data_IF_354051758430
#
_entry.id   IF_354051758430
#
_cell.length_a   1.000
_cell.length_b   1.000
_cell.length_c   1.000
_cell.angle_alpha   90.00
_cell.angle_beta   90.00
_cell.angle_gamma   90.00
#
_symmetry.space_group_name_H-M   'P 1'
#
loop_
_entity.id
_entity.type
_entity.pdbx_description
1 polymer ?
#
# COMPACT_ATOMS: atom_id res chain seq x y z
N UNK A 1 -23.40 -9.00 -19.32
CA UNK A 1 -21.97 -9.22 -19.27
C UNK A 1 -20.91 -7.92 -18.82
N UNK A 2 -21.21 -7.01 -17.87
CA UNK A 2 -20.66 -6.10 -17.16
C UNK A 2 -20.20 -6.38 -15.99
N UNK A 3 -21.55 -6.99 -15.30
CA UNK A 3 -21.09 -7.59 -13.96
C UNK A 3 -20.28 -8.75 -13.37
N UNK A 4 -20.56 -9.34 -14.31
CA UNK A 4 -19.32 -10.69 -14.44
C UNK A 4 -18.32 -10.44 -14.47
N UNK A 5 -18.03 -9.36 -15.30
CA UNK A 5 -16.24 -8.67 -15.14
C UNK A 5 -15.74 -7.97 -13.67
N UNK A 6 -16.69 -7.52 -13.47
CA UNK A 6 -16.65 -6.85 -12.10
C UNK A 6 -16.40 -8.05 -10.55
N UNK A 7 -17.05 -8.99 -10.91
CA UNK A 7 -16.91 -10.03 -10.19
C UNK A 7 -15.68 -10.77 -10.33
N UNK A 8 -15.65 -11.31 -11.55
CA UNK A 8 -14.13 -11.61 -11.66
C UNK A 8 -12.82 -10.82 -11.51
N UNK A 9 -12.99 -9.73 -11.61
CA UNK A 9 -12.01 -9.06 -11.26
C UNK A 9 -11.45 -8.52 -9.46
N UNK A 10 -12.65 -9.03 -8.37
CA UNK A 10 -12.53 -9.06 -7.46
C UNK A 10 -12.48 -9.87 -6.86
N UNK A 11 -12.53 -11.62 -7.77
CA UNK A 11 -12.46 -12.67 -7.12
C UNK A 11 -11.23 -12.78 -7.73
N UNK A 12 -10.14 -12.35 -8.80
CA UNK A 12 -8.79 -12.19 -9.19
C UNK A 12 -8.06 -11.32 -7.85
N UNK A 13 -8.44 -10.24 -7.58
CA UNK A 13 -7.88 -9.68 -6.84
C UNK A 13 -8.03 -10.03 -5.15
N UNK A 14 -9.12 -11.25 -4.85
CA UNK A 14 -8.83 -11.94 -3.43
C UNK A 14 -7.84 -13.23 -3.65
N UNK A 15 -7.99 -13.79 -5.29
CA UNK A 15 -6.74 -14.67 -5.58
C UNK A 15 -5.76 -14.16 -5.24
N UNK A 16 -5.13 -13.14 -5.71
CA UNK A 16 -3.86 -12.46 -5.86
C UNK A 16 -3.19 -12.34 -4.21
N UNK A 17 -4.25 -11.84 -3.42
CA UNK A 17 -3.96 -11.67 -2.10
C UNK A 17 -3.77 -12.98 -1.60
N UNK A 18 -4.63 -14.24 -1.85
CA UNK A 18 -4.52 -15.27 -1.39
C UNK A 18 -2.76 -16.13 -1.52
N UNK A 19 -2.61 -15.91 -2.76
CA UNK A 19 -1.25 -16.38 -3.31
C UNK A 19 -0.04 -16.17 -2.82
N UNK A 20 -0.62 -14.57 -2.52
CA UNK A 20 0.73 -13.51 -2.42
C UNK A 20 0.43 -13.87 -0.43
N UNK A 21 -0.16 -14.72 -0.11
CA UNK A 21 0.03 -15.10 1.16
C UNK A 21 0.48 -16.37 1.29
N UNK A 22 0.34 -17.41 0.13
CA UNK A 22 0.52 -19.06 0.57
C UNK A 22 1.94 -18.81 0.02
N UNK A 23 2.25 -18.15 -1.17
CA UNK A 23 3.74 -17.97 -1.58
C UNK A 23 4.79 -17.92 -1.22
N UNK A 24 4.75 -17.51 0.45
CA UNK A 24 5.72 -17.40 1.50
C UNK A 24 6.21 -18.26 1.91
N UNK A 25 6.61 -19.61 1.80
CA UNK A 25 6.45 -21.03 2.62
C UNK A 25 6.94 -22.09 1.65
N UNK A 26 8.22 -22.31 2.02
CA UNK A 26 8.91 -23.14 1.51
C UNK A 26 10.82 -22.71 1.70
N UNK A 27 11.32 -23.62 2.24
CA UNK A 27 11.05 -24.92 3.22
C UNK A 27 12.01 -24.83 4.14
N UNK A 28 11.95 -25.64 5.33
CA UNK A 28 12.94 -26.53 6.15
C UNK A 28 11.84 -27.23 6.84
N UNK A 29 12.00 -28.79 6.00
CA UNK A 29 10.98 -29.43 7.11
C UNK A 29 11.52 -30.20 7.94
N UNK A 30 10.50 -30.52 8.80
CA UNK A 30 10.17 -30.61 10.46
C UNK A 30 8.94 -29.85 10.82
N UNK A 31 7.92 -29.05 10.34
CA UNK A 31 7.24 -28.26 10.74
C UNK A 31 5.83 -28.17 10.38
N UNK A 32 5.75 -29.47 9.38
CA UNK A 32 5.05 -28.96 8.49
C UNK A 32 3.57 -29.65 8.68
N UNK A 33 2.72 -29.97 10.28
CA UNK A 33 1.78 -30.23 11.16
C UNK A 33 1.23 -28.80 11.74
N UNK A 34 1.84 -28.16 12.26
CA UNK A 34 1.49 -26.52 12.80
C UNK A 34 1.38 -25.81 11.54
N UNK A 35 1.91 -25.66 10.49
CA UNK A 35 2.02 -24.42 9.60
C UNK A 35 0.61 -24.96 9.14
N UNK A 36 0.35 -26.05 8.50
CA UNK A 36 -1.71 -26.56 8.05
C UNK A 36 -2.45 -26.00 8.91
N UNK A 37 -2.36 -26.51 9.85
CA UNK A 37 -2.78 -26.11 10.92
C UNK A 37 -3.33 -24.54 11.33
N UNK A 38 -2.51 -23.82 11.30
CA UNK A 38 -2.08 -22.06 11.13
C UNK A 38 -2.79 -21.66 9.71
N UNK A 39 -2.59 -22.43 8.81
CA UNK A 39 -3.06 -22.28 7.21
C UNK A 39 -4.41 -22.33 7.43
N UNK A 40 -4.83 -23.64 7.91
CA UNK A 40 -6.12 -23.99 7.47
C UNK A 40 -7.39 -23.26 8.39
N UNK A 41 -6.72 -22.72 10.09
CA UNK A 41 -7.49 -21.56 10.75
C UNK A 41 -7.35 -20.19 10.00
N UNK A 42 -6.87 -19.89 9.38
CA UNK A 42 -6.58 -18.95 8.46
C UNK A 42 -7.33 -18.37 7.14
N UNK A 43 -7.74 -19.88 6.68
CA UNK A 43 -8.72 -20.08 5.72
C UNK A 43 -10.11 -20.21 6.09
N UNK A 44 -9.97 -20.79 7.09
CA UNK A 44 -11.79 -20.96 7.74
C UNK A 44 -12.08 -19.14 8.16
N UNK A 45 -10.99 -18.61 8.59
CA UNK A 45 -11.16 -17.11 9.03
C UNK A 45 -11.84 -16.49 7.77
N UNK A 46 -10.93 -16.86 6.69
CA UNK A 46 -11.36 -15.94 5.33
C UNK A 46 -12.69 -16.49 4.51
N UNK A 47 -13.15 -17.62 4.98
CA UNK A 47 -14.17 -18.14 4.25
C UNK A 47 -15.32 -17.35 5.34
N UNK A 48 -14.96 -17.50 6.40
CA UNK A 48 -16.03 -16.78 7.50
C UNK A 48 -16.32 -15.30 6.82
N UNK A 49 -14.87 -14.50 6.70
CA UNK A 49 -15.36 -13.15 6.36
C UNK A 49 -15.66 -13.22 4.73
N UNK A 50 -15.63 -13.99 3.62
CA UNK A 50 -16.45 -13.68 2.83
C UNK A 50 -18.01 -14.79 2.83
N UNK A 51 -18.36 -15.48 3.60
CA UNK A 51 -19.77 -15.13 3.72
C UNK A 51 -20.41 -14.12 4.67
N UNK A 52 -19.63 -13.42 5.31
CA UNK A 52 -20.31 -12.32 5.88
C UNK A 52 -20.58 -11.38 5.41
N UNK A 53 -19.24 -10.78 4.21
CA UNK A 53 -19.37 -10.10 3.04
C UNK A 53 -20.36 -10.44 2.32
N UNK A 54 -20.80 -11.78 1.64
CA UNK A 54 -21.90 -12.01 0.99
C UNK A 54 -23.13 -11.90 1.95
N UNK A 55 -23.08 -12.12 2.83
CA UNK A 55 -24.23 -11.86 3.76
C UNK A 55 -24.82 -10.10 3.85
N UNK A 56 -23.63 -9.45 3.82
CA UNK A 56 -23.90 -7.85 4.13
C UNK A 56 -24.69 -7.78 2.39
N UNK A 57 -24.08 -8.25 1.73
CA UNK A 57 -24.21 -7.55 0.01
C UNK A 57 -26.03 -7.94 -0.48
N UNK A 58 -26.35 -9.28 0.13
CA UNK A 58 -27.85 -9.64 0.01
C UNK A 58 -28.61 -8.85 0.66
N UNK A 59 -28.01 -8.22 1.74
CA UNK A 59 -28.94 -7.48 3.08
C UNK A 59 -29.18 -6.21 2.47
N UNK A 60 -27.70 -5.54 1.64
CA UNK A 60 -27.66 -4.12 1.21
C UNK A 60 -28.62 -4.18 -0.28
N UNK A 61 -28.73 -5.67 -0.89
CA UNK A 61 -29.90 -5.56 -2.54
C UNK A 61 -31.49 -6.26 -1.71
N UNK A 62 -31.31 -6.64 -0.48
CA UNK A 62 -32.59 -7.05 0.10
C UNK A 62 -33.13 -5.26 0.22
N UNK A 63 -32.54 -4.73 0.98
CA UNK A 63 -33.24 -3.51 1.61
C UNK A 63 -33.34 -2.12 0.15
N UNK A 64 -32.40 -2.49 -0.78
CA UNK A 64 -32.41 -1.62 -1.95
C UNK A 64 -33.59 -1.86 -3.17
N UNK A 65 -33.95 -3.36 -3.01
CA UNK A 65 -34.97 -3.75 -3.53
C UNK A 65 -36.54 -3.68 -2.69
N UNK A 66 -36.57 -3.39 -1.66
CA UNK A 66 -37.17 -2.89 -0.49
C UNK A 66 -38.23 -1.08 -1.04
N UNK A 67 -36.88 -0.38 -0.57
CA UNK A 67 -36.59 0.88 -1.30
C UNK A 67 -37.42 1.11 -2.71
N UNK A 68 -37.00 0.10 -3.63
CA UNK A 68 -37.73 0.45 -4.83
C UNK A 68 -38.95 -0.14 -4.90
N UNK A 69 -39.21 -0.95 -4.07
CA UNK A 69 -40.67 -1.82 -3.53
C UNK A 69 -41.62 -0.46 -3.53
N UNK A 70 -40.89 -0.12 -2.52
CA UNK A 70 -41.99 1.31 -1.49
C UNK A 70 -42.04 2.49 -2.71
N UNK A 71 -40.84 2.72 -3.51
CA UNK A 71 -41.01 3.82 -3.90
C UNK A 71 -42.20 3.47 -5.62
N UNK A 72 -42.11 2.19 -6.13
CA UNK A 72 -43.53 2.32 -7.21
C UNK A 72 -44.67 1.47 -6.51
N UNK A 73 -44.63 2.11 -5.03
CA UNK A 73 -46.27 1.77 -4.28
C UNK A 73 -46.59 2.99 -4.31
N UNK A 74 -45.88 3.89 -4.07
CA UNK A 74 -46.13 5.45 -3.85
C UNK A 74 -46.53 6.48 -4.84
N UNK A 75 -46.96 5.48 -5.95
CA UNK A 75 -47.36 5.93 -7.20
C UNK A 75 -48.74 5.68 -7.37
N UNK A 76 -49.66 6.50 -7.42
CA UNK A 76 -51.13 5.99 -7.57
C UNK A 76 -51.39 6.84 -8.97
N UNK A 77 -51.79 5.83 -9.71
CA UNK A 77 -52.56 6.17 -11.65
C UNK A 77 -53.51 7.20 -11.42
N UNK A 78 -53.43 8.09 -11.79
CA UNK A 78 -54.46 8.87 -12.51
C UNK A 78 -54.20 9.37 -13.86
N UNK A 79 -55.47 9.02 -14.41
CA UNK A 79 -55.89 9.45 -15.80
C UNK A 79 -55.43 10.51 -16.62
N UNK A 80 -55.23 11.35 -17.59
CA UNK A 80 -54.99 12.53 -18.31
C UNK A 80 -55.92 13.13 -18.32
N UNK A 81 -56.28 14.16 -17.90
CA UNK A 81 -57.45 15.37 -18.14
C UNK A 81 -56.79 16.76 -18.55
N UNK A 82 -57.15 17.56 -20.03
CA UNK A 82 -57.16 18.77 -20.38
C UNK A 82 -57.35 19.51 -19.67
N UNK A 83 -56.57 20.40 -19.94
CA UNK A 83 -56.90 21.88 -19.06
C UNK A 83 -57.47 22.93 -19.27
N UNK A 84 -58.40 23.31 -18.61
CA UNK A 84 -58.79 24.88 -19.01
C UNK A 84 -59.26 25.89 -17.35
N UNK A 85 -58.75 27.26 -17.22
CA UNK A 85 -59.07 27.97 -16.89
C UNK A 85 -59.44 28.33 -15.02
N UNK A 86 -57.82 28.96 -14.57
CA UNK A 86 -57.57 30.28 -13.30
C UNK A 86 -58.56 30.20 -11.85
N UNK A 87 -57.68 31.00 -11.10
CA UNK A 87 -56.98 30.75 -9.86
C UNK A 87 -58.08 31.43 -8.53
N UNK A 88 -57.70 30.86 -7.18
CA UNK A 88 -56.81 31.89 -6.86
C UNK A 88 -56.34 30.88 -5.69
N UNK A 89 -54.49 31.74 -4.94
CA UNK A 89 -54.30 31.49 -3.41
C UNK A 89 -53.90 31.15 -3.14
N UNK A 90 -52.65 31.55 -2.33
CA UNK A 90 -51.58 31.21 -0.71
C UNK A 90 -51.07 30.48 -0.92
N UNK A 91 -49.60 30.77 -0.95
CA UNK A 91 -48.75 31.22 0.15
C UNK A 91 -47.45 30.23 0.24
N UNK A 92 -46.59 29.97 0.19
CA UNK A 92 -45.65 29.82 1.07
C UNK A 92 -45.08 28.57 1.13
N UNK A 93 -43.64 27.67 1.01
CA UNK A 93 -42.61 26.89 1.62
C UNK A 93 -41.98 25.63 0.97
N UNK A 94 -40.97 26.25 1.20
CA UNK A 94 -39.94 25.44 0.95
C UNK A 94 -39.63 23.87 -0.15
N UNK A 95 -38.98 24.56 -1.16
CA UNK A 95 -38.16 23.34 -2.53
C UNK A 95 -37.78 22.40 -1.47
N UNK A 96 -38.61 20.99 -1.21
CA UNK A 96 -37.68 19.47 -1.12
C UNK A 96 -36.08 19.88 -1.59
N UNK A 97 -35.05 19.48 -0.94
CA UNK A 97 -33.69 19.29 -1.68
C UNK A 97 -33.85 18.52 -2.05
N UNK A 98 -33.39 18.13 -3.97
CA UNK A 98 -33.58 17.70 -4.69
C UNK A 98 -32.77 16.15 -4.48
N UNK A 99 -33.61 15.08 -3.98
CA UNK A 99 -33.45 13.79 -4.11
C UNK A 99 -31.82 13.14 -4.55
N UNK A 100 -30.64 13.14 -3.89
CA UNK A 100 -29.83 12.43 -4.33
C UNK A 100 -29.63 11.82 -5.28
N UNK A 101 -29.46 12.20 -6.39
CA UNK A 101 -29.15 11.40 -7.75
C UNK A 101 -28.34 9.91 -7.39
N UNK A 102 -28.93 8.98 -7.65
CA UNK A 102 -28.59 7.49 -7.49
C UNK A 102 -26.89 7.60 -7.77
N UNK A 103 -25.88 7.09 -7.52
CA UNK A 103 -24.49 7.23 -7.63
C UNK A 103 -24.22 6.41 -9.29
N UNK A 104 -24.34 6.72 -10.20
CA UNK A 104 -23.77 6.46 -11.44
C UNK A 104 -22.66 5.91 -11.01
N UNK A 105 -22.74 4.79 -11.93
CA UNK A 105 -21.16 4.22 -12.20
C UNK A 105 -19.96 5.25 -12.25
N UNK A 106 -20.32 6.13 -12.88
CA UNK A 106 -19.36 7.39 -13.20
C UNK A 106 -18.48 7.87 -12.16
N UNK A 107 -19.76 8.50 -11.02
CA UNK A 107 -19.17 8.66 -9.24
C UNK A 107 -18.52 7.81 -8.96
N UNK A 108 -19.28 6.67 -8.47
CA UNK A 108 -18.92 5.78 -7.82
C UNK A 108 -16.95 5.42 -8.55
N UNK A 109 -16.58 5.88 -9.84
CA UNK A 109 -15.38 5.58 -10.34
C UNK A 109 -14.91 6.71 -10.12
N UNK A 110 -14.97 7.89 -10.10
CA UNK A 110 -14.77 8.92 -9.76
C UNK A 110 -14.17 9.05 -8.07
N UNK A 111 -14.74 8.52 -6.86
CA UNK A 111 -14.74 8.70 -5.78
C UNK A 111 -13.41 7.39 -5.86
N UNK A 112 -13.77 6.70 -6.39
CA UNK A 112 -12.61 5.40 -6.44
C UNK A 112 -11.20 5.95 -6.64
N UNK A 113 -11.10 6.78 -7.99
CA UNK A 113 -10.05 6.95 -8.37
C UNK A 113 -9.64 8.67 -7.51
N UNK A 114 -10.28 9.45 -6.74
CA UNK A 114 -9.82 10.49 -6.12
C UNK A 114 -9.49 9.50 -4.17
N UNK A 115 -10.45 8.60 -3.73
CA UNK A 115 -9.45 7.43 -2.57
C UNK A 115 -8.09 7.28 -2.85
N UNK A 116 -7.81 6.70 -4.65
CA UNK A 116 -6.36 6.38 -4.98
C UNK A 116 -5.36 7.40 -4.80
N UNK A 117 -5.95 8.70 -5.25
CA UNK A 117 -5.58 10.16 -5.14
C UNK A 117 -4.80 10.17 -3.87
N UNK A 118 -6.14 9.99 -3.08
CA UNK A 118 -6.13 10.72 -1.96
C UNK A 118 -4.93 9.79 -0.67
N UNK A 119 -4.82 8.05 -0.96
CA UNK A 119 -4.44 7.18 -0.24
C UNK A 119 -2.88 7.59 -0.90
N UNK A 120 -2.15 7.65 -1.91
CA UNK A 120 -0.96 7.85 -2.58
C UNK A 120 -0.68 9.33 -2.46
N UNK A 121 -1.45 10.01 -2.28
CA UNK A 121 -0.55 11.46 -1.70
C UNK A 121 -0.52 11.42 0.09
N UNK A 122 -1.19 11.04 0.82
CA UNK A 122 -1.50 10.52 2.38
C UNK A 122 0.05 9.67 2.62
N UNK A 123 0.45 8.62 1.66
CA UNK A 123 1.57 7.60 1.63
C UNK A 123 2.65 8.38 1.45
N UNK A 124 2.74 9.32 0.25
CA UNK A 124 3.65 10.41 -0.21
C UNK A 124 4.24 11.67 0.82
N UNK A 125 3.27 12.16 1.79
CA UNK A 125 2.98 13.03 2.75
C UNK A 125 4.21 11.94 4.03
N UNK A 126 3.42 11.11 3.98
CA UNK A 126 4.40 10.28 4.89
C UNK A 126 5.74 10.31 5.02
N UNK A 127 6.50 9.94 3.50
CA UNK A 127 7.94 9.39 3.12
C UNK A 127 8.18 10.67 3.05
N UNK A 128 8.01 11.94 3.03
CA UNK A 128 8.70 12.94 2.38
C UNK A 128 9.63 13.34 3.71
N UNK A 129 10.80 13.98 3.04
CA UNK A 129 12.17 14.29 4.18
C UNK A 129 11.67 15.98 4.93
N UNK A 130 11.69 15.74 5.94
CA UNK A 130 12.03 17.09 6.64
C UNK A 130 12.95 18.05 5.63
N UNK A 131 12.29 19.75 5.64
CA UNK A 131 13.05 20.36 5.17
C UNK A 131 14.73 20.46 5.66
N UNK A 132 14.90 20.49 6.60
CA UNK A 132 16.33 20.35 7.87
C UNK A 132 17.22 18.97 7.25
N UNK A 133 16.30 17.83 6.63
CA UNK A 133 16.94 16.74 5.98
C UNK A 133 17.19 16.47 4.47
N UNK A 134 16.32 17.65 3.82
CA UNK A 134 16.44 18.52 2.57
C UNK A 134 17.84 18.99 2.27
N UNK A 135 17.66 20.19 3.31
CA UNK A 135 18.85 20.88 3.58
C UNK A 135 20.31 20.22 4.20
N UNK A 136 20.52 19.16 4.83
CA UNK A 136 21.88 18.93 5.34
C UNK A 136 22.06 17.48 4.42
N UNK A 137 20.89 16.88 3.91
CA UNK A 137 21.33 15.78 3.35
C UNK A 137 21.38 15.67 1.51
N UNK A 138 20.58 16.59 1.04
CA UNK A 138 20.60 16.63 -0.12
C UNK A 138 19.70 15.74 -0.92
N UNK A 139 20.05 15.10 -1.93
CA UNK A 139 19.60 14.11 -2.81
C UNK A 139 19.86 12.79 -1.84
N UNK A 140 20.21 12.67 -1.02
CA UNK A 140 20.30 11.29 0.31
C UNK A 140 19.05 11.64 0.91
N UNK A 141 18.39 12.55 1.20
CA UNK A 141 17.42 12.98 2.18
C UNK A 141 16.09 11.88 2.10
N UNK A 142 15.73 11.34 1.12
CA UNK A 142 14.64 11.12 1.40
C UNK A 142 15.46 9.14 1.58
N UNK A 143 16.47 8.77 1.58
CA UNK A 143 17.06 7.31 2.48
C UNK A 143 17.06 7.83 3.37
N UNK A 144 17.52 8.80 3.75
CA UNK A 144 18.02 8.88 5.57
C UNK A 144 16.78 9.16 6.00
N UNK A 145 15.71 9.73 5.24
CA UNK A 145 14.48 9.92 6.24
C UNK A 145 13.85 8.37 5.65
N UNK A 146 13.45 8.00 5.02
CA UNK A 146 12.95 6.81 5.34
C UNK A 146 13.37 5.55 6.23
N UNK A 147 14.58 5.42 6.48
CA UNK A 147 15.53 4.76 6.91
C UNK A 147 15.53 5.01 8.59
N UNK A 148 15.38 6.40 8.74
CA UNK A 148 14.74 7.10 10.42
C UNK A 148 14.12 7.21 10.75
N UNK A 149 12.92 6.99 9.69
CA UNK A 149 11.49 6.66 10.22
C UNK A 149 11.09 5.23 10.80
N UNK A 150 11.56 4.14 9.70
CA UNK A 150 11.69 2.87 9.75
C UNK A 150 12.42 2.37 11.38
N UNK A 151 13.48 3.03 11.14
CA UNK A 151 14.16 2.76 13.01
C UNK A 151 13.93 3.62 14.05
N UNK A 152 12.88 4.71 13.82
CA UNK A 152 12.89 5.67 14.65
C UNK A 152 14.73 6.51 15.22
N UNK A 153 15.13 6.63 14.26
CA UNK A 153 16.57 7.45 14.48
C UNK A 153 15.96 8.98 14.68
N UNK A 154 16.72 9.18 15.83
CA UNK A 154 17.28 10.67 16.41
C UNK A 154 17.49 11.43 15.32
N UNK A 155 17.65 12.47 15.94
CA UNK A 155 18.32 13.76 14.61
C UNK A 155 19.73 13.59 13.97
N UNK A 156 20.42 13.51 15.29
CA UNK A 156 21.99 13.26 15.39
C UNK A 156 22.19 11.63 15.06
N UNK A 157 21.51 10.55 15.49
CA UNK A 157 21.54 9.16 14.55
C UNK A 157 21.51 9.35 12.97
N UNK A 158 20.40 9.98 12.41
CA UNK A 158 20.47 10.31 10.82
C UNK A 158 21.40 10.81 10.71
N UNK A 159 22.27 12.50 11.21
CA UNK A 159 23.56 12.33 10.82
C UNK A 159 24.77 11.53 10.79
N UNK A 160 24.89 10.57 11.89
CA UNK A 160 25.89 9.51 11.86
C UNK A 160 25.29 8.89 10.54
N UNK A 161 24.45 7.98 10.50
CA UNK A 161 23.66 7.18 9.38
C UNK A 161 23.78 7.86 7.89
N UNK A 162 23.96 8.93 8.06
CA UNK A 162 24.65 9.92 6.73
C UNK A 162 25.83 9.61 6.43
N UNK A 163 26.88 9.92 7.43
CA UNK A 163 28.25 9.67 7.14
C UNK A 163 28.49 8.19 6.82
N UNK A 164 28.04 7.27 7.26
CA UNK A 164 27.91 6.07 7.03
C UNK A 164 27.79 5.66 5.61
N UNK A 165 26.94 5.93 5.22
CA UNK A 165 25.93 5.84 4.28
C UNK A 165 26.76 6.90 2.44
N UNK A 166 27.63 7.65 2.99
CA UNK A 166 28.27 8.39 2.20
C UNK A 166 29.65 8.11 2.29
N UNK A 167 30.45 7.18 3.10
CA UNK A 167 31.50 6.46 3.31
C UNK A 167 31.12 5.54 2.54
N UNK A 168 30.01 4.54 2.64
CA UNK A 168 29.84 3.45 1.69
C UNK A 168 29.69 3.60 0.17
N UNK A 169 28.57 4.52 -0.16
CA UNK A 169 28.70 5.25 -1.75
C UNK A 169 29.80 5.50 -2.14
N UNK A 170 30.63 6.27 -1.73
CA UNK A 170 31.96 6.90 -1.78
C UNK A 170 33.20 5.28 -2.69
N UNK A 171 33.30 4.71 -1.47
CA UNK A 171 34.21 3.15 -1.24
C UNK A 171 33.40 2.51 -2.93
N UNK A 172 32.00 2.33 -2.73
CA UNK A 172 31.70 1.15 -3.74
C UNK A 172 31.95 1.98 -5.10
N UNK A 173 31.97 3.62 -5.38
CA UNK A 173 32.33 4.02 -6.44
C UNK A 173 33.58 4.20 -6.77
N UNK A 174 34.44 3.94 -5.99
CA UNK A 174 36.08 3.90 -5.99
C UNK A 174 36.54 2.30 -6.54
N UNK A 175 35.87 1.81 -6.00
CA UNK A 175 35.59 0.39 -5.98
C UNK A 175 35.57 -0.07 -7.23
N UNK A 176 34.50 0.39 -7.97
CA UNK A 176 33.55 0.31 -9.34
C UNK A 176 34.45 0.82 -10.24
N UNK A 177 35.36 2.10 -9.76
CA UNK A 177 36.49 2.61 -11.50
C UNK A 177 37.33 1.83 -11.03
N UNK A 178 38.25 1.45 -9.99
CA UNK A 178 39.17 0.76 -9.85
C UNK A 178 39.07 -0.81 -10.78
N UNK A 179 38.00 -1.33 -10.36
CA UNK A 179 37.76 -2.20 -11.35
C UNK A 179 37.73 -2.73 -12.69
N UNK A 180 37.59 -1.52 -13.47
CA UNK A 180 37.11 -1.02 -14.56
C UNK A 180 38.31 -0.44 -15.56
N UNK A 181 39.46 0.09 -14.49
CA UNK A 181 40.28 0.32 -14.83
C UNK A 181 41.35 -0.97 -15.13
N UNK A 182 41.16 -1.88 -14.11
CA UNK A 182 42.11 -2.59 -14.43
C UNK A 182 42.02 -3.92 -14.96
N UNK A 183 40.52 -4.05 -15.59
CA UNK A 183 40.20 -5.31 -16.39
C UNK A 183 39.49 -5.16 -17.35
N UNK A 184 39.06 -3.65 -17.58
CA UNK A 184 38.46 -3.07 -18.96
C UNK A 184 37.10 -3.91 -19.56
N UNK A 185 36.67 -5.36 -19.07
CA UNK A 185 35.52 -5.97 -19.47
C UNK A 185 35.15 -5.88 -18.30
N UNK A 186 33.27 -5.70 -18.49
CA UNK A 186 32.51 -4.89 -17.46
C UNK A 186 31.61 -6.29 -16.69
N UNK A 187 31.73 -7.44 -17.66
CA UNK A 187 31.22 -8.49 -17.24
C UNK A 187 32.00 -8.57 -15.74
N UNK A 188 33.04 -9.06 -16.15
CA UNK A 188 33.96 -9.85 -14.99
C UNK A 188 33.80 -8.51 -13.80
N UNK A 189 34.10 -7.21 -14.03
CA UNK A 189 33.57 -6.37 -12.78
C UNK A 189 32.64 -6.61 -12.19
N UNK A 190 31.51 -6.78 -12.79
CA UNK A 190 30.36 -6.77 -12.02
C UNK A 190 30.12 -8.36 -11.08
N UNK A 191 30.66 -9.00 -11.82
CA UNK A 191 31.21 -10.84 -11.14
C UNK A 191 31.79 -10.23 -9.76
N UNK A 192 33.06 -9.46 -10.07
CA UNK A 192 34.08 -9.23 -8.50
C UNK A 192 33.21 -7.88 -7.79
N UNK A 193 32.68 -7.20 -8.19
CA UNK A 193 32.17 -6.04 -7.88
C UNK A 193 30.79 -6.51 -6.61
N UNK A 194 30.17 -7.84 -7.06
CA UNK A 194 29.03 -8.32 -5.84
C UNK A 194 29.78 -8.59 -4.95
N UNK A 195 30.97 -9.92 -4.70
CA UNK A 195 31.66 -9.68 -3.57
C UNK A 195 32.61 -9.06 -2.77
N UNK A 196 33.14 -8.20 -3.36
CA UNK A 196 33.96 -6.62 -2.56
C UNK A 196 32.95 -5.22 -1.82
N UNK A 197 31.66 -5.87 -2.93
CA UNK A 197 30.31 -4.73 -2.50
C UNK A 197 29.66 -5.20 -1.43
N UNK A 198 29.51 -6.84 -1.03
CA UNK A 198 29.10 -7.59 -0.08
C UNK A 198 29.67 -7.32 1.52
N UNK A 199 30.71 -7.45 1.24
CA UNK A 199 31.69 -7.06 2.37
C UNK A 199 32.01 -5.41 2.67
N UNK A 200 31.85 -4.83 1.75
CA UNK A 200 31.82 -3.09 2.12
C UNK A 200 30.43 -3.02 2.92
N UNK A 201 29.29 -3.48 2.54
CA UNK A 201 27.66 -3.90 3.14
C UNK A 201 28.07 -4.34 4.08
N UNK A 202 28.28 -5.08 4.55
CA UNK A 202 28.79 -6.01 6.23
C UNK A 202 29.24 -4.77 7.51
N UNK A 203 30.43 -4.54 6.50
CA UNK A 203 30.87 -3.46 7.28
C UNK A 203 30.48 -2.29 7.47
N UNK A 204 29.80 -1.69 6.58
CA UNK A 204 29.07 -0.40 6.69
C UNK A 204 27.89 -0.56 7.96
N UNK A 205 27.36 -1.81 7.58
CA UNK A 205 26.10 -2.35 8.79
C UNK A 205 26.14 -2.30 10.19
N UNK A 206 27.84 -3.14 10.34
CA UNK A 206 28.26 -3.64 11.66
C UNK A 206 28.56 -1.86 12.21
N UNK A 207 29.37 -1.14 11.87
CA UNK A 207 28.72 0.43 11.77
C UNK A 207 27.65 1.13 11.92
N UNK A 208 26.51 0.95 11.31
CA UNK A 208 25.30 0.96 11.57
C UNK A 208 24.79 0.95 12.77
N UNK A 209 24.97 -0.36 13.57
CA UNK A 209 24.55 -1.57 14.20
C UNK A 209 24.81 -0.48 15.82
N UNK A 210 26.33 -0.13 15.24
CA UNK A 210 27.10 0.47 16.63
C UNK A 210 26.48 1.57 17.24
N UNK A 211 25.71 2.31 16.39
CA UNK A 211 25.00 3.89 16.47
C UNK A 211 23.59 3.82 16.85
N UNK A 212 23.00 2.35 16.72
CA UNK A 212 21.66 2.00 17.14
C UNK A 212 21.55 1.54 18.83
N UNK A 213 20.38 1.81 19.64
CA UNK A 213 19.80 1.20 20.61
C UNK A 213 19.52 -0.35 20.35
N UNK A 214 19.88 -1.23 21.23
CA UNK A 214 19.66 -2.41 21.43
C UNK A 214 18.17 -2.39 20.61
N UNK A 215 17.13 -1.95 20.96
CA UNK A 215 15.69 -2.10 20.54
C UNK A 215 15.95 -1.94 18.90
N UNK A 216 16.22 -0.61 18.06
CA UNK A 216 16.91 -0.06 17.41
C UNK A 216 17.55 -1.16 16.34
N UNK A 217 18.44 -2.08 16.70
CA UNK A 217 19.63 -3.40 16.22
C UNK A 217 18.84 -4.42 16.38
N UNK A 218 17.18 -4.44 17.09
CA UNK A 218 16.83 -5.67 16.09
C UNK A 218 15.76 -5.51 15.11
N UNK A 219 15.32 -4.52 15.13
CA UNK A 219 14.48 -3.97 14.43
C UNK A 219 15.10 -3.59 12.95
N UNK A 220 16.50 -3.23 12.85
CA UNK A 220 17.48 -3.31 11.89
C UNK A 220 17.96 -4.60 11.54
N UNK A 221 18.31 -5.69 12.21
CA UNK A 221 18.33 -6.98 11.69
C UNK A 221 17.01 -7.54 11.01
N UNK A 222 15.60 -7.24 11.83
CA UNK A 222 14.63 -7.65 11.01
C UNK A 222 14.19 -6.65 9.64
N UNK A 223 14.87 -5.99 9.54
CA UNK A 223 14.62 -5.01 8.19
C UNK A 223 15.77 -5.95 7.40
N UNK A 224 16.38 -6.11 7.53
CA UNK A 224 17.83 -6.73 6.00
C UNK A 224 17.05 -8.09 6.03
N UNK A 225 16.47 -8.35 6.87
CA UNK A 225 15.93 -10.37 6.93
C UNK A 225 14.66 -9.92 5.42
N UNK A 226 13.81 -8.64 6.33
CA UNK A 226 12.35 -9.03 5.45
C UNK A 226 12.03 -8.01 4.42
N UNK A 227 13.06 -7.36 4.62
CA UNK A 227 12.99 -6.08 2.83
C UNK A 227 14.36 -5.99 2.04
N UNK A 228 14.26 -6.86 1.11
CA UNK A 228 14.73 -7.31 -0.30
C UNK A 228 15.89 -5.88 -0.54
N UNK A 229 15.21 -4.49 -0.32
CA UNK A 229 15.97 -3.54 -1.07
C UNK A 229 16.77 -3.08 -0.17
N UNK A 230 16.35 -3.65 1.39
CA UNK A 230 17.59 -3.44 2.72
C UNK A 230 18.91 -4.30 3.01
N UNK A 231 17.92 -5.21 2.63
CA UNK A 231 19.29 -6.45 2.38
C UNK A 231 20.13 -6.43 0.89
N UNK A 232 19.82 -5.89 0.00
CA UNK A 232 21.10 -5.83 -1.12
C UNK A 232 21.67 -4.41 -1.27
N UNK A 233 20.93 -3.28 -1.10
CA UNK A 233 21.19 -1.73 -1.34
C UNK A 233 21.50 -0.86 -0.27
N UNK A 234 20.90 -1.26 1.67
CA UNK A 234 21.17 -0.51 2.41
C UNK A 234 22.30 -0.52 3.49
N UNK A 235 23.33 0.25 4.30
CA UNK A 235 24.16 0.13 5.20
C UNK A 235 22.79 0.08 6.26
#
# INVERSE_FOLDING_TARGET
>A
MRVVLSVVALVVAVFALGMAFLSGGGERRSQGSDEVARVKVRVSALERGVTDLRGGLDEMLAQLADMRAAATAAHPQQPPRETETSPPQHSNTDSPPAAQAPLSADNLRKIVREEIRRYHEERRKQHEPEEWEKKEFGNKAWIVHRIGAKLGLSKEQKRAYFQILKRFVKQVRELWSRMISETGDRYEVEKRMEAERKRLLEEAREEVESLLTPQQRTKYRELIKNDRLFRRWFP
#
